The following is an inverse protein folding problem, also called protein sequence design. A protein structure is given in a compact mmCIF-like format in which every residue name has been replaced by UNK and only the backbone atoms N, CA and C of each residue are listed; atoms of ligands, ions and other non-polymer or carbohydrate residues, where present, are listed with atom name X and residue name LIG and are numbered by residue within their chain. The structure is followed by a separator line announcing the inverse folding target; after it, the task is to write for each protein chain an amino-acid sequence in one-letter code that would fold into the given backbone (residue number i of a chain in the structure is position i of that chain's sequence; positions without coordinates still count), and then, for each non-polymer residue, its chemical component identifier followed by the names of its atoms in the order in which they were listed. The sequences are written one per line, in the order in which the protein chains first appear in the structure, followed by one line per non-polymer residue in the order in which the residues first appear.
data_IF_380908061701
#
_entry.id   IF_380908061701
#
_cell.length_a   1.000
_cell.length_b   1.000
_cell.length_c   1.000
_cell.angle_alpha   90.00
_cell.angle_beta   90.00
_cell.angle_gamma   90.00
#
_symmetry.space_group_name_H-M   'P 1'
#
loop_
_entity.id
_entity.type
_entity.pdbx_description
1 polymer ?
#
# COMPACT_ATOMS: atom_id res chain seq x y z
N UNK A 1 2.21 2.61 -13.41
CA UNK A 1 3.16 3.50 -14.42
C UNK A 1 4.20 3.77 -12.76
N UNK A 2 5.37 4.21 -13.82
CA UNK A 2 6.81 4.54 -12.92
C UNK A 2 6.70 5.87 -12.44
N UNK A 3 7.07 6.65 -11.53
CA UNK A 3 6.96 7.79 -11.33
C UNK A 3 8.79 8.05 -11.38
N UNK A 4 9.17 9.12 -12.62
CA UNK A 4 10.48 9.50 -12.32
C UNK A 4 10.54 10.68 -11.29
N UNK A 5 9.85 11.12 -10.69
CA UNK A 5 9.86 12.08 -9.34
C UNK A 5 9.93 11.71 -8.16
N UNK A 6 10.82 12.30 -7.44
CA UNK A 6 11.16 11.75 -6.07
C UNK A 6 9.64 11.19 -4.97
N UNK A 7 9.79 10.45 -4.27
CA UNK A 7 8.71 9.93 -3.84
C UNK A 7 8.98 9.93 -2.09
N UNK A 8 7.79 10.18 -1.53
CA UNK A 8 7.75 9.61 -0.13
C UNK A 8 7.33 8.85 0.34
N UNK A 9 7.53 7.63 1.24
CA UNK A 9 6.54 6.13 1.21
C UNK A 9 6.18 6.06 2.66
N UNK A 10 4.78 5.81 2.41
CA UNK A 10 3.98 6.45 3.54
C UNK A 10 3.03 4.59 4.13
N UNK A 11 3.26 4.06 5.15
CA UNK A 11 2.74 3.11 4.91
C UNK A 11 2.10 2.08 6.49
N UNK A 12 1.35 1.77 6.67
CA UNK A 12 0.97 1.22 8.20
C UNK A 12 0.66 -0.67 8.07
N UNK A 13 1.67 -1.13 7.27
CA UNK A 13 1.17 -2.60 7.00
C UNK A 13 2.37 -3.73 7.98
N UNK A 14 1.99 -4.46 8.24
CA UNK A 14 2.63 -5.49 8.87
C UNK A 14 4.08 -6.09 8.55
N UNK A 15 4.28 -5.55 7.14
CA UNK A 15 5.85 -5.96 6.73
C UNK A 15 6.10 -4.91 5.75
N UNK A 16 6.38 -3.30 6.01
CA UNK A 16 6.44 -2.24 5.25
C UNK A 16 7.88 -2.77 4.79
N UNK A 17 8.84 -3.15 4.77
CA UNK A 17 10.30 -3.81 4.22
C UNK A 17 10.15 -4.01 3.01
N UNK A 18 9.22 -5.01 3.23
CA UNK A 18 8.60 -5.94 1.96
C UNK A 18 7.67 -4.90 0.49
N UNK A 19 7.57 -3.76 0.64
CA UNK A 19 6.37 -2.86 -0.55
C UNK A 19 7.56 -2.06 -0.71
N UNK A 20 8.64 -1.55 0.30
CA UNK A 20 9.41 -0.45 0.32
C UNK A 20 10.81 -1.42 -0.97
N UNK A 21 10.87 -2.60 -0.65
CA UNK A 21 12.03 -3.68 -1.79
C UNK A 21 11.45 -3.79 -2.85
N UNK A 22 10.01 -3.84 -3.21
CA UNK A 22 8.91 -4.04 -4.47
C UNK A 22 9.17 -2.49 -5.04
N UNK A 23 8.90 -1.48 -4.49
CA UNK A 23 9.10 -0.10 -4.68
C UNK A 23 10.76 0.36 -5.67
N UNK A 24 11.32 -0.29 -4.81
CA UNK A 24 12.93 -0.29 -5.22
C UNK A 24 13.21 -0.98 -6.41
N UNK A 25 12.80 -2.23 -6.53
CA UNK A 25 12.75 -3.52 -7.90
C UNK A 25 12.01 -2.39 -8.78
N UNK A 26 11.08 -1.63 -8.89
CA UNK A 26 10.14 -1.55 -9.92
C UNK A 26 10.86 0.23 -10.50
N UNK A 27 12.27 0.57 -9.92
CA UNK A 27 12.93 1.60 -9.75
C UNK A 27 12.23 2.84 -9.19
N UNK A 28 11.35 3.03 -8.26
CA UNK A 28 10.94 4.41 -7.72
C UNK A 28 11.82 4.70 -7.12
N UNK A 29 11.68 6.66 -7.51
CA UNK A 29 13.22 7.01 -6.60
C UNK A 29 12.74 7.59 -5.18
N UNK A 30 12.65 6.51 -4.33
CA UNK A 30 12.12 6.37 -3.32
C UNK A 30 13.60 7.72 -2.16
N UNK A 31 12.96 8.52 -1.42
CA UNK A 31 14.14 9.86 -1.32
C UNK A 31 13.45 9.90 0.78
N UNK A 32 12.68 8.89 1.05
CA UNK A 32 12.11 8.77 2.46
C UNK A 32 11.21 7.68 2.92
N UNK A 33 11.10 7.59 4.10
CA UNK A 33 9.53 6.53 4.42
C UNK A 33 9.12 6.70 5.61
N UNK A 34 8.27 6.99 6.40
CA UNK A 34 7.39 6.48 7.29
C UNK A 34 6.74 5.47 7.54
N UNK A 35 7.46 4.42 8.21
CA UNK A 35 6.36 3.27 8.38
C UNK A 35 5.70 3.02 9.74
N UNK A 36 4.34 2.77 9.99
CA UNK A 36 3.49 2.97 11.18
C UNK A 36 3.19 1.46 11.72
N UNK A 37 2.86 1.04 12.72
CA UNK A 37 2.64 -0.28 13.35
C UNK A 37 0.96 -0.28 11.83
N UNK A 38 1.22 -2.34 11.71
CA UNK A 38 0.08 -2.70 10.96
C UNK A 38 -1.46 -2.05 11.32
N UNK A 39 -2.40 -1.75 11.04
CA UNK A 39 -3.49 -0.87 11.21
C UNK A 39 -3.68 -0.05 11.58
N UNK A 40 -2.61 0.88 11.80
CA UNK A 40 -2.24 1.80 12.20
C UNK A 40 -3.51 3.20 11.65
N UNK A 41 -4.42 3.69 12.94
CA UNK A 41 -5.35 5.31 12.34
C UNK A 41 -4.38 6.19 12.29
N UNK A 42 -4.57 7.12 11.22
CA UNK A 42 -3.24 7.83 11.09
C UNK A 42 -3.95 9.43 11.81
N UNK A 43 -3.91 9.90 12.40
CA UNK A 43 -3.98 11.44 13.04
C UNK A 43 -3.80 12.57 12.12
N UNK A 44 -4.16 13.56 12.62
CA UNK A 44 -3.77 14.98 11.62
C UNK A 44 -2.17 14.96 11.95
N UNK A 45 -1.74 14.82 13.34
CA UNK A 45 -0.57 15.33 13.61
C UNK A 45 0.34 14.21 12.83
N UNK A 46 0.08 13.12 12.87
CA UNK A 46 0.84 12.00 11.64
C UNK A 46 0.97 12.52 10.56
N UNK A 47 -0.01 12.76 9.73
CA UNK A 47 0.13 13.57 8.66
C UNK A 47 0.86 14.62 8.16
N UNK A 48 0.77 15.78 9.48
CA UNK A 48 1.26 16.90 8.84
C UNK A 48 2.95 16.68 9.37
N UNK A 49 3.66 15.58 10.04
CA UNK A 49 5.18 15.08 10.58
C UNK A 49 5.43 14.31 8.82
N UNK A 50 4.57 13.75 8.99
CA UNK A 50 4.91 12.78 7.36
C UNK A 50 5.32 13.98 6.27
N UNK A 51 4.13 14.71 6.01
CA UNK A 51 4.58 16.14 5.42
C UNK A 51 5.35 17.10 5.14
N UNK A 52 5.84 17.36 6.41
CA UNK A 52 6.75 18.27 6.89
C UNK A 52 8.40 17.32 6.38
N UNK A 53 8.43 15.73 6.70
CA UNK A 53 9.64 15.04 6.76
C UNK A 53 9.90 15.08 5.07
N UNK A 54 8.83 14.46 4.19
CA UNK A 54 8.24 14.86 2.75
C UNK A 54 8.72 15.53 2.25
N UNK A 55 8.87 16.97 2.69
CA UNK A 55 9.28 18.22 1.62
C UNK A 55 10.61 18.26 2.25
N UNK A 56 11.00 18.04 3.26
CA UNK A 56 12.77 18.48 3.76
C UNK A 56 13.78 17.38 2.75
N UNK A 57 13.53 16.29 2.66
CA UNK A 57 14.15 15.54 1.27
C UNK A 57 13.41 16.14 0.06
N UNK A 58 12.50 17.03 -0.44
CA UNK A 58 12.73 17.24 -1.28
C UNK A 58 11.83 15.98 -2.24
N UNK A 59 10.85 15.28 -1.45
CA UNK A 59 9.78 14.45 -2.20
C UNK A 59 8.69 15.19 -2.94
N UNK A 60 7.95 14.71 -4.29
CA UNK A 60 7.40 15.42 -4.94
C UNK A 60 6.18 14.52 -5.14
N UNK A 61 5.89 13.41 -4.52
CA UNK A 61 4.51 12.83 -4.08
C UNK A 61 4.87 12.02 -2.95
N UNK A 62 3.38 11.52 -2.35
CA UNK A 62 3.31 10.54 -1.43
C UNK A 62 2.87 8.97 -2.18
N UNK A 63 3.50 7.86 -1.65
CA UNK A 63 3.08 6.77 -2.25
C UNK A 63 2.81 6.00 -1.00
N UNK A 64 1.69 5.27 -1.30
CA UNK A 64 0.71 4.56 -0.30
C UNK A 64 0.05 3.49 -0.63
N UNK A 65 -0.21 2.86 0.31
CA UNK A 65 -1.30 1.07 0.05
C UNK A 65 -2.77 1.63 0.08
N UNK A 66 -3.34 0.77 -1.12
CA UNK A 66 -4.86 0.70 -0.86
C UNK A 66 -5.79 0.56 0.51
N UNK A 67 -5.05 -0.08 1.21
CA UNK A 67 -5.60 -0.27 2.51
C UNK A 67 -5.30 1.49 3.58
N UNK A 68 -4.05 1.52 3.75
CA UNK A 68 -3.58 2.89 4.31
C UNK A 68 -4.33 4.18 3.74
N UNK A 69 -4.20 4.17 2.52
CA UNK A 69 -5.30 5.29 2.22
C UNK A 69 -6.55 5.29 2.43
N UNK A 70 -7.36 4.77 2.41
CA UNK A 70 -8.70 4.52 3.40
C UNK A 70 -8.41 5.18 4.59
N UNK A 71 -7.15 4.67 5.59
CA UNK A 71 -7.33 5.38 7.11
C UNK A 71 -6.70 6.69 7.07
N UNK A 72 -6.44 7.59 5.83
CA UNK A 72 -5.54 8.37 5.76
C UNK A 72 -7.29 9.90 5.61
N UNK A 73 -6.90 10.27 7.31
CA UNK A 73 -7.58 11.71 7.30
C UNK A 73 -7.93 12.34 6.05
N UNK A 74 -8.97 13.18 5.79
CA UNK A 74 -9.68 13.92 5.11
C UNK A 74 -9.03 15.11 5.02
N UNK A 75 -8.18 15.62 3.83
CA UNK A 75 -7.65 17.06 3.79
C UNK A 75 -6.11 17.17 4.11
N UNK A 76 -5.52 18.19 4.14
CA UNK A 76 -4.40 18.25 4.81
C UNK A 76 -3.13 17.47 3.94
N UNK A 77 -3.06 17.10 3.12
CA UNK A 77 -2.15 16.66 2.08
C UNK A 77 -1.67 17.81 1.05
N UNK A 78 -1.08 18.22 0.76
CA UNK A 78 -0.32 18.96 -0.08
C UNK A 78 0.28 18.71 -1.21
N UNK A 79 0.90 17.25 -1.16
CA UNK A 79 1.40 16.12 -2.31
C UNK A 79 0.58 15.65 -2.94
N UNK A 80 0.63 15.46 -4.47
CA UNK A 80 0.00 14.19 -5.08
C UNK A 80 0.11 13.02 -4.18
N UNK A 81 -1.00 12.10 -3.64
CA UNK A 81 -0.81 10.92 -3.07
C UNK A 81 -1.07 9.75 -3.94
N UNK A 82 -0.53 8.83 -4.70
CA UNK A 82 -0.16 7.82 -5.15
C UNK A 82 -0.49 6.50 -4.48
N UNK A 83 -1.74 5.94 -4.90
CA UNK A 83 -2.30 4.37 -4.44
C UNK A 83 -1.83 3.15 -4.95
N UNK A 84 -0.68 2.49 -4.47
CA UNK A 84 -0.44 1.41 -5.15
C UNK A 84 -1.70 -0.02 -5.26
N UNK A 85 -1.83 -0.09 -5.61
CA UNK A 85 -3.24 -1.72 -5.92
C UNK A 85 -1.96 -2.77 -6.13
N UNK A 86 -2.37 -3.79 -5.44
CA UNK A 86 -1.59 -4.63 -5.54
C UNK A 86 -2.25 -6.02 -6.38
N UNK A 87 -1.84 -6.25 -7.17
CA UNK A 87 -2.86 -7.34 -8.38
C UNK A 87 -1.99 -8.97 -7.87
N UNK A 88 -3.05 -10.08 -7.47
CA UNK A 88 -2.63 -11.24 -7.15
C UNK A 88 -2.78 -12.07 -8.45
N UNK A 89 -1.48 -12.36 -9.57
CA UNK A 89 -1.54 -13.37 -10.12
C UNK A 89 -1.30 -14.43 -9.90
N UNK A 90 -1.99 -16.12 -10.06
CA UNK A 90 -1.87 -17.23 -9.96
C UNK A 90 -1.14 -17.98 -11.38
N UNK A 91 -0.01 -18.75 -10.65
CA UNK A 91 0.43 -19.31 -12.17
C UNK A 91 0.03 -20.53 -12.88
N UNK A 92 -0.92 -20.68 -12.22
CA UNK A 92 -1.95 -21.47 -12.89
C UNK A 92 -3.70 -21.53 -12.33
N UNK A 93 -4.81 -20.73 -12.90
CA UNK A 93 -6.18 -20.78 -12.49
C UNK A 93 -6.55 -22.24 -12.25
N UNK A 94 -6.22 -23.03 -13.02
CA UNK A 94 -7.20 -24.12 -13.39
C UNK A 94 -7.05 -24.86 -12.17
N UNK A 95 -5.57 -24.90 -11.17
CA UNK A 95 -5.13 -25.79 -9.74
C UNK A 95 -5.45 -24.65 -8.75
N UNK A 96 -5.86 -23.30 -9.38
CA UNK A 96 -6.28 -22.68 -7.69
C UNK A 96 -8.25 -23.44 -7.76
N UNK A 97 -8.60 -23.15 -8.82
CA UNK A 97 -10.20 -23.88 -9.46
C UNK A 97 -10.16 -25.16 -8.93
N UNK A 98 -9.10 -26.10 -9.29
CA UNK A 98 -9.49 -27.57 -8.91
C UNK A 98 -9.24 -27.45 -6.92
N UNK A 99 -8.85 -26.50 -6.58
CA UNK A 99 -8.58 -26.36 -4.80
C UNK A 99 -9.65 -25.76 -3.89
N UNK A 100 -10.26 -24.96 -4.81
CA UNK A 100 -11.09 -24.21 -4.65
C UNK A 100 -12.37 -24.95 -4.36
N UNK A 101 -12.80 -25.34 -5.81
CA UNK A 101 -14.32 -26.14 -6.30
C UNK A 101 -14.94 -27.26 -5.07
N UNK A 102 -14.19 -27.74 -4.45
CA UNK A 102 -14.71 -28.94 -3.36
C UNK A 102 -14.78 -28.35 -1.61
N UNK A 103 -14.19 -26.98 -1.70
CA UNK A 103 -14.73 -26.49 -0.56
C UNK A 103 -15.98 -25.43 -0.60
N UNK A 104 -15.86 -24.86 -1.86
CA UNK A 104 -17.11 -24.40 -2.50
C UNK A 104 -18.45 -24.93 -2.19
N UNK A 105 -18.42 -25.95 -2.86
CA UNK A 105 -19.40 -26.66 -3.19
C UNK A 105 -20.14 -27.35 -1.43
N UNK A 106 -18.99 -27.65 -1.03
CA UNK A 106 -19.65 -28.27 0.31
C UNK A 106 -19.94 -26.55 1.67
N UNK A 107 -19.40 -25.78 1.24
CA UNK A 107 -19.69 -24.34 2.26
C UNK A 107 -21.54 -24.04 1.84
N UNK A 108 -21.62 -24.20 0.10
CA UNK A 108 -22.97 -23.56 -0.38
C UNK A 108 -23.60 -24.81 0.03
N UNK A 109 -23.85 -25.78 0.49
CA UNK A 109 -24.95 -27.16 1.22
C UNK A 109 -24.77 -27.07 2.65
N UNK A 110 -23.95 -26.70 3.25
CA UNK A 110 -24.17 -25.75 4.93
C UNK A 110 -24.86 -24.79 4.59
N UNK A 111 -25.01 -23.86 4.07
CA UNK A 111 -25.84 -23.10 3.93
C UNK A 111 -27.49 -23.18 3.71
N UNK A 112 -27.62 -24.53 3.31
CA UNK A 112 -28.98 -24.39 3.04
C UNK A 112 -29.55 -25.24 4.63
#
# INVERSE_FOLDING_TARGET
TKLSTPVFVLTSIARPSRFLNMLNKNGFNIVGQAAFRDHHLFTLSDIRRVIHRAESVGAQAIVTTVKDKIRLPDGEIALPIHVLGLTLEFDSERSVHALLEPILADLVKRSV
#
